data_IF_384108347549
#
_entry.id   IF_384108347549
#
_cell.length_a   1.000
_cell.length_b   1.000
_cell.length_c   1.000
_cell.angle_alpha   90.00
_cell.angle_beta   90.00
_cell.angle_gamma   90.00
#
_symmetry.space_group_name_H-M   'P 1'
#
loop_
_entity.id
_entity.type
_entity.pdbx_description
1 polymer ?
#
# COMPACT_ATOMS: atom_id res chain seq x y z
N UNK A 1 25.79 -8.01 6.70
CA UNK A 1 24.84 -7.32 4.97
C UNK A 1 23.91 -6.26 5.78
N UNK A 2 24.67 -5.12 6.08
CA UNK A 2 24.04 -3.60 6.55
C UNK A 2 23.48 -2.91 5.52
N UNK A 3 23.40 -3.38 4.28
CA UNK A 3 23.26 -1.71 3.04
C UNK A 3 21.62 -1.62 2.40
N UNK A 4 21.45 -3.05 2.76
CA UNK A 4 19.57 -2.36 2.29
C UNK A 4 19.30 -1.92 3.75
N UNK A 5 19.23 -1.98 4.77
CA UNK A 5 18.51 -1.36 6.06
C UNK A 5 19.45 -0.28 6.19
N UNK A 6 20.43 0.17 5.74
CA UNK A 6 20.92 1.76 5.33
C UNK A 6 20.38 2.39 4.75
N UNK A 7 20.19 1.53 3.33
CA UNK A 7 19.46 1.90 2.18
C UNK A 7 17.81 2.45 2.47
N UNK A 8 17.30 1.79 3.15
CA UNK A 8 15.94 1.86 3.41
C UNK A 8 15.68 3.18 4.46
N UNK A 9 16.51 3.19 5.33
CA UNK A 9 16.84 4.47 6.47
C UNK A 9 16.92 5.88 5.48
N UNK A 10 17.79 5.84 4.82
CA UNK A 10 18.13 6.95 3.65
C UNK A 10 16.78 7.28 2.61
N UNK A 11 16.04 6.26 2.52
CA UNK A 11 14.95 6.02 1.55
C UNK A 11 13.34 6.75 2.42
N UNK A 12 13.18 6.69 3.68
CA UNK A 12 12.57 6.68 4.97
C UNK A 12 12.70 8.12 5.17
N UNK A 13 13.80 8.68 5.15
CA UNK A 13 14.38 10.42 5.60
C UNK A 13 14.22 10.68 3.89
N UNK A 14 14.25 10.50 3.07
CA UNK A 14 14.00 11.13 1.58
C UNK A 14 12.24 11.32 1.87
N UNK A 15 11.67 10.01 2.18
CA UNK A 15 9.93 10.15 2.24
C UNK A 15 9.59 10.81 3.38
N UNK A 16 9.97 10.70 4.48
CA UNK A 16 9.51 11.71 5.66
C UNK A 16 8.44 11.94 6.11
N UNK A 17 8.63 13.35 4.55
CA UNK A 17 7.43 14.34 5.32
C UNK A 17 6.20 13.99 4.40
N UNK A 18 6.42 13.03 3.21
CA UNK A 18 5.51 12.41 2.97
C UNK A 18 4.56 11.31 3.51
N UNK A 19 4.88 10.73 4.46
CA UNK A 19 5.27 9.61 5.12
C UNK A 19 4.42 10.22 6.53
N UNK A 20 4.76 11.14 7.20
CA UNK A 20 4.43 11.72 8.25
C UNK A 20 3.14 12.84 7.77
N UNK A 21 3.32 13.55 6.76
CA UNK A 21 1.67 14.34 6.06
C UNK A 21 0.70 13.09 5.89
N UNK A 22 1.04 12.21 5.29
CA UNK A 22 -0.09 10.81 5.35
C UNK A 22 -0.37 10.93 6.70
N UNK A 23 0.01 10.70 7.42
CA UNK A 23 -0.77 9.89 9.06
C UNK A 23 -1.38 10.92 9.37
N UNK A 24 -0.34 12.04 9.09
CA UNK A 24 -1.33 13.78 10.14
C UNK A 24 -2.76 13.88 9.29
N UNK A 25 -3.08 13.24 8.13
CA UNK A 25 -4.13 13.81 7.09
C UNK A 25 -5.06 12.65 7.42
N UNK A 26 -4.52 11.22 8.04
CA UNK A 26 -5.43 10.27 8.60
C UNK A 26 -5.72 10.59 9.77
N UNK A 27 -4.87 10.81 10.92
CA UNK A 27 -5.15 11.57 12.07
C UNK A 27 -6.40 12.75 12.00
N UNK A 28 -6.42 13.83 11.60
CA UNK A 28 -7.42 14.62 11.26
C UNK A 28 -8.58 14.20 10.94
N UNK A 29 -8.71 13.60 9.64
CA UNK A 29 -9.90 12.57 9.27
C UNK A 29 -10.74 11.79 11.10
N UNK A 30 -10.27 11.11 11.19
CA UNK A 30 -10.27 10.17 12.20
C UNK A 30 -11.03 11.05 13.52
N UNK A 31 -10.48 12.44 14.07
CA UNK A 31 -10.99 13.10 14.71
C UNK A 31 -12.07 13.89 14.71
N UNK A 32 -11.86 14.41 13.59
CA UNK A 32 -13.29 15.09 13.05
C UNK A 32 -14.66 14.31 12.88
N UNK A 33 -14.65 12.82 12.33
CA UNK A 33 -15.25 12.03 12.59
C UNK A 33 -15.09 10.85 12.57
N UNK A 34 -15.43 9.53 13.63
CA UNK A 34 -14.70 8.11 13.64
C UNK A 34 -14.80 7.45 11.93
N UNK A 35 -16.11 7.74 11.09
CA UNK A 35 -17.12 7.35 9.98
C UNK A 35 -16.12 7.45 8.99
N UNK A 36 -15.13 8.72 8.96
CA UNK A 36 -14.42 9.40 8.04
C UNK A 36 -13.27 8.30 7.48
N UNK A 37 -12.71 7.57 9.04
CA UNK A 37 -11.86 6.47 8.66
C UNK A 37 -12.12 5.42 8.05
N UNK A 38 -13.50 4.88 8.44
CA UNK A 38 -13.85 3.78 7.32
C UNK A 38 -14.20 3.68 5.95
N UNK A 39 -14.49 5.54 5.09
CA UNK A 39 -14.78 5.35 4.32
C UNK A 39 -13.44 5.23 3.14
N UNK A 40 -14.01 4.45 2.63
CA UNK A 40 -13.17 3.95 1.28
C UNK A 40 -12.46 5.42 0.40
N UNK A 41 -11.21 4.88 0.12
CA UNK A 41 -10.33 6.06 -0.30
C UNK A 41 -11.12 6.34 -1.69
N UNK A 42 -11.28 7.32 -2.39
CA UNK A 42 -11.87 8.16 -3.95
C UNK A 42 -10.94 7.56 -4.67
N UNK A 43 -9.34 7.65 -4.61
CA UNK A 43 -8.92 7.11 -5.47
C UNK A 43 -7.32 5.82 -4.89
N UNK A 44 -6.50 5.79 -5.76
CA UNK A 44 -5.96 5.46 -5.08
C UNK A 44 -4.27 6.22 -4.35
N UNK A 45 -4.09 6.91 -5.22
CA UNK A 45 -3.15 7.81 -4.26
C UNK A 45 -3.95 9.20 -3.41
N UNK A 46 -5.05 8.99 -2.82
CA UNK A 46 -6.13 10.18 -1.92
C UNK A 46 -5.43 9.80 -0.83
N UNK A 47 -4.45 11.38 -0.22
CA UNK A 47 -4.21 11.25 0.75
C UNK A 47 -2.60 11.17 0.94
N UNK A 48 -1.62 10.49 -0.54
CA UNK A 48 -0.50 10.11 -0.38
C UNK A 48 0.35 11.11 -1.68
N UNK A 49 -0.33 12.30 -1.87
CA UNK A 49 0.22 13.34 -2.39
C UNK A 49 0.65 14.64 -2.05
N UNK A 50 2.42 15.04 -1.94
CA UNK A 50 2.49 16.05 -1.93
C UNK A 50 3.12 17.43 -2.72
N UNK A 51 3.25 18.10 -2.37
CA UNK A 51 4.18 19.39 -3.23
C UNK A 51 5.36 19.39 -2.80
N UNK A 52 6.44 18.55 -4.05
CA UNK A 52 7.77 19.09 -3.65
C UNK A 52 8.26 20.43 -3.54
N UNK A 53 7.52 21.53 -3.45
CA UNK A 53 7.42 23.26 -3.21
C UNK A 53 7.38 23.68 -1.98
N UNK A 54 6.00 23.58 -1.21
CA UNK A 54 5.90 23.53 -0.11
C UNK A 54 5.35 22.68 0.77
N UNK A 55 5.05 21.06 0.34
CA UNK A 55 5.19 20.35 1.16
C UNK A 55 3.03 20.12 2.06
N UNK A 56 2.51 20.97 0.90
CA UNK A 56 1.25 20.62 1.28
C UNK A 56 0.73 19.85 0.66
N UNK A 57 -0.49 19.04 0.74
CA UNK A 57 -0.88 17.98 0.01
C UNK A 57 -1.56 18.41 -1.77
N UNK A 58 -1.65 17.80 -2.31
CA UNK A 58 -2.28 17.81 -3.49
C UNK A 58 -3.54 17.43 -3.45
N UNK A 59 -4.77 18.12 -4.14
CA UNK A 59 -5.91 18.01 -4.30
C UNK A 59 -5.96 17.66 -5.45
N UNK A 60 -7.42 16.67 -5.73
CA UNK A 60 -8.32 16.71 -6.76
C UNK A 60 -8.97 17.93 -7.63
N UNK A 61 -8.97 18.70 -8.56
CA UNK A 61 -9.55 19.54 -9.71
C UNK A 61 -10.46 18.57 -10.33
N UNK A 62 -11.45 19.71 -11.02
CA UNK A 62 -12.08 18.88 -11.97
C UNK A 62 -11.67 18.62 -13.47
N UNK A 63 -11.74 17.27 -13.96
CA UNK A 63 -11.13 17.01 -15.14
C UNK A 63 -10.53 15.62 -14.52
N UNK A 64 -10.55 15.38 -13.15
CA UNK A 64 -9.31 14.55 -12.36
C UNK A 64 -8.14 14.49 -12.66
N UNK A 65 -7.73 15.97 -12.05
CA UNK A 65 -6.29 16.38 -12.05
C UNK A 65 -6.03 16.99 -10.77
N UNK A 66 -4.55 16.50 -10.66
CA UNK A 66 -4.29 16.83 -9.25
C UNK A 66 -3.76 18.22 -9.55
N UNK A 67 -3.79 19.32 -8.23
CA UNK A 67 -3.17 20.45 -8.72
C UNK A 67 -2.81 20.23 -6.61
N UNK A 68 -1.11 21.50 -6.81
CA UNK A 68 -1.43 21.86 -5.18
C UNK A 68 -2.11 22.88 -4.64
N UNK A 69 -2.30 22.12 -3.42
CA UNK A 69 -3.40 23.17 -2.65
C UNK A 69 -3.07 24.62 -2.15
N UNK A 70 -2.13 24.98 -2.17
CA UNK A 70 -1.90 26.44 -1.25
C UNK A 70 -1.56 27.51 -3.04
N UNK A 71 -0.81 26.44 -4.31
CA UNK A 71 -1.46 26.97 -5.58
C UNK A 71 -2.80 27.45 -5.81
N UNK A 72 -3.38 26.50 -5.56
CA UNK A 72 -5.23 26.90 -5.47
C UNK A 72 -5.57 27.79 -5.06
N UNK A 73 -5.51 27.57 -3.63
CA UNK A 73 -5.86 28.05 -2.68
C UNK A 73 -5.49 30.11 -2.30
N UNK A 74 -4.27 29.81 -3.44
CA UNK A 74 -3.74 32.05 -4.15
C UNK A 74 -2.68 31.98 -2.34
N UNK A 75 -2.21 30.48 -1.16
CA UNK A 75 -1.49 30.80 0.11
C UNK A 75 -0.09 30.58 -0.22
N UNK A 76 0.56 31.03 -1.62
CA UNK A 76 2.14 31.27 -2.21
C UNK A 76 2.86 30.45 -2.27
N UNK A 77 2.48 29.19 -3.02
CA UNK A 77 3.06 28.39 -3.63
C UNK A 77 3.58 28.48 -5.49
N UNK A 78 4.73 28.39 -5.98
CA UNK A 78 4.57 29.14 -7.13
C UNK A 78 4.27 27.57 -8.20
N UNK A 79 3.83 26.47 -7.85
CA UNK A 79 3.85 24.96 -8.32
C UNK A 79 2.80 25.23 -8.96
N UNK A 80 2.14 25.69 -10.07
CA UNK A 80 1.01 25.52 -10.86
C UNK A 80 0.91 24.39 -11.74
N UNK A 81 2.02 23.53 -11.68
CA UNK A 81 1.70 22.21 -12.25
C UNK A 81 0.59 21.36 -12.07
N UNK A 82 0.06 20.61 -12.80
CA UNK A 82 -1.28 19.80 -12.56
C UNK A 82 -0.92 18.36 -13.62
N UNK A 83 -1.40 16.94 -13.30
CA UNK A 83 -1.23 15.88 -14.00
C UNK A 83 -2.27 15.18 -13.20
N UNK A 84 -2.93 14.67 -14.49
CA UNK A 84 -4.50 13.78 -14.40
C UNK A 84 -3.56 12.51 -13.94
N UNK A 85 -4.82 12.14 -12.76
CA UNK A 85 -5.01 10.69 -11.91
C UNK A 85 -4.29 9.34 -12.80
N UNK A 86 -5.14 9.32 -14.37
CA UNK A 86 -4.48 8.29 -14.80
C UNK A 86 -2.92 8.24 -14.87
N UNK A 87 -2.15 9.30 -15.14
CA UNK A 87 -1.03 9.60 -15.39
C UNK A 87 -0.20 9.46 -13.80
N UNK A 88 -0.84 10.17 -13.52
CA UNK A 88 -0.03 9.93 -11.61
C UNK A 88 -0.07 8.48 -11.10
N UNK A 89 -0.92 8.29 -11.25
CA UNK A 89 -1.18 6.14 -10.68
C UNK A 89 -0.04 5.79 -11.93
N UNK A 90 -0.39 5.41 -12.97
CA UNK A 90 0.39 4.50 -13.95
C UNK A 90 1.98 5.22 -13.37
N UNK A 91 2.61 6.45 -13.15
CA UNK A 91 3.77 7.03 -12.54
C UNK A 91 4.15 5.86 -11.73
N UNK A 92 3.17 6.17 -10.50
CA UNK A 92 3.41 5.49 -9.10
C UNK A 92 3.37 3.79 -9.55
N UNK A 93 2.99 3.17 -9.93
CA UNK A 93 2.74 1.98 -10.14
C UNK A 93 4.16 1.02 -11.16
N UNK A 94 4.46 2.17 -12.06
CA UNK A 94 5.38 1.81 -12.77
C UNK A 94 6.52 1.81 -11.70
N UNK A 95 6.98 3.02 -11.11
CA UNK A 95 7.82 2.88 -10.07
C UNK A 95 8.16 2.02 -8.86
N UNK A 96 6.88 1.41 -8.72
CA UNK A 96 6.59 0.41 -7.62
C UNK A 96 7.35 -0.80 -8.45
N UNK A 97 7.21 -1.08 -9.16
CA UNK A 97 7.30 -1.89 -10.13
C UNK A 97 8.41 -2.14 -10.12
N UNK A 98 9.20 -1.35 -10.96
CA UNK A 98 10.62 -1.11 -11.04
C UNK A 98 11.66 -0.67 -10.51
N UNK A 99 11.17 0.12 -9.44
CA UNK A 99 12.28 0.19 -8.07
C UNK A 99 12.20 0.14 -6.98
N UNK A 100 11.41 -0.72 -6.76
CA UNK A 100 10.83 -1.59 -5.26
C UNK A 100 11.00 -2.61 -5.14
N UNK A 101 10.60 -3.81 -6.72
CA UNK A 101 11.19 -4.81 -6.97
C UNK A 101 12.35 -5.22 -7.27
N UNK A 102 13.29 -5.82 -6.18
CA UNK A 102 14.46 -6.61 -6.41
C UNK A 102 13.67 -8.16 -6.49
N UNK A 103 13.65 -8.19 -8.26
CA UNK A 103 13.06 -9.36 -8.78
C UNK A 103 13.56 -10.86 -7.79
N UNK A 104 15.35 -10.98 -7.83
CA UNK A 104 15.27 -12.02 -6.80
C UNK A 104 14.76 -12.33 -5.31
N UNK A 105 14.35 -10.80 -5.05
CA UNK A 105 13.90 -11.27 -3.20
C UNK A 105 12.54 -10.82 -3.51
N UNK A 106 11.71 -10.53 -4.70
CA UNK A 106 10.59 -10.96 -5.07
C UNK A 106 10.46 -12.63 -4.97
N UNK A 107 11.03 -13.11 -6.17
CA UNK A 107 10.97 -14.40 -6.87
C UNK A 107 11.51 -15.34 -5.31
N UNK A 108 12.29 -15.09 -4.45
CA UNK A 108 12.57 -15.85 -3.12
C UNK A 108 11.28 -15.69 -2.07
N UNK A 109 10.84 -14.51 -1.99
CA UNK A 109 9.61 -14.52 -0.95
C UNK A 109 8.48 -15.47 -1.35
N UNK A 110 8.31 -15.25 -3.25
CA UNK A 110 7.20 -15.84 -3.94
C UNK A 110 7.48 -17.84 -3.79
N UNK A 111 8.66 -18.14 -3.64
CA UNK A 111 9.16 -19.07 -3.19
C UNK A 111 8.61 -20.42 -2.29
N UNK A 112 9.05 -19.03 -0.94
CA UNK A 112 9.02 -19.58 0.40
C UNK A 112 7.54 -19.40 0.59
N UNK A 113 6.98 -18.99 0.41
CA UNK A 113 5.20 -18.68 0.27
C UNK A 113 4.31 -19.90 -0.30
N UNK A 114 4.82 -20.30 -1.28
CA UNK A 114 4.79 -21.23 -2.38
C UNK A 114 4.61 -22.98 -1.57
N UNK A 115 6.26 -23.10 -1.02
CA UNK A 115 6.53 -24.18 0.09
C UNK A 115 5.55 -23.92 1.08
N UNK A 116 5.36 -23.17 1.96
CA UNK A 116 4.36 -22.99 2.89
C UNK A 116 3.02 -23.23 2.96
N UNK A 117 2.78 -23.01 1.73
CA UNK A 117 1.81 -22.67 1.15
C UNK A 117 1.08 -24.84 1.05
N UNK A 118 2.07 -25.42 -0.15
CA UNK A 118 2.26 -26.74 0.04
C UNK A 118 2.49 -27.69 1.36
N UNK A 119 3.14 -27.44 2.20
CA UNK A 119 3.20 -27.59 3.27
C UNK A 119 1.97 -27.45 3.99
N UNK A 120 1.14 -26.68 4.43
CA UNK A 120 -0.21 -26.53 4.87
C UNK A 120 -1.07 -27.14 4.07
N UNK A 121 -1.36 -27.59 2.86
CA UNK A 121 -2.29 -28.02 1.73
C UNK A 121 -1.70 -29.61 2.14
N UNK A 122 -0.73 -29.94 2.49
CA UNK A 122 -0.35 -31.67 2.90
C UNK A 122 -0.33 -31.61 4.13
N UNK A 123 -0.71 -30.88 5.16
CA UNK A 123 -1.77 -30.84 6.11
C UNK A 123 -2.64 -31.34 6.62
N UNK A 124 -3.37 -30.29 5.64
CA UNK A 124 -4.96 -30.30 5.89
C UNK A 124 -5.30 -31.34 4.48
N UNK A 125 -4.88 -32.28 4.01
CA UNK A 125 -4.99 -33.21 3.03
C UNK A 125 -4.77 -34.49 4.37
N UNK A 126 -3.76 -34.62 5.04
CA UNK A 126 -3.75 -35.72 5.90
C UNK A 126 -4.68 -35.61 7.08
N UNK A 127 -5.04 -34.32 7.56
CA UNK A 127 -6.05 -33.90 8.62
C UNK A 127 -7.86 -34.61 7.94
N UNK A 128 -7.40 -34.36 6.33
CA UNK A 128 -8.79 -34.82 6.30
C UNK A 128 -9.23 -35.76 5.87
N UNK A 129 -7.61 -36.58 5.70
CA UNK A 129 -8.22 -38.19 5.40
C UNK A 129 -8.27 -39.10 6.95
N UNK A 130 -7.66 -38.61 7.79
CA UNK A 130 -7.57 -39.51 8.99
C UNK A 130 -9.29 -39.04 9.67
N UNK A 131 -9.58 -37.95 9.14
CA UNK A 131 -10.85 -37.53 9.84
C UNK A 131 -12.19 -39.22 8.94
N UNK A 132 -11.73 -38.52 7.70
CA UNK A 132 -12.43 -39.93 6.72
C UNK A 132 -12.26 -41.17 7.73
N UNK A 133 -11.21 -41.63 7.79
CA UNK A 133 -10.82 -43.10 8.46
C UNK A 133 -11.40 -43.20 9.48
N UNK A 134 -11.65 -42.16 10.30
CA UNK A 134 -12.17 -42.10 11.99
C UNK A 134 -14.16 -42.41 11.67
N UNK A 135 -14.33 -41.45 10.71
CA UNK A 135 -15.69 -41.29 10.19
C UNK A 135 -16.18 -42.89 9.80
N UNK A 136 -15.70 -43.44 9.02
CA UNK A 136 -15.96 -44.97 8.29
C UNK A 136 -15.54 -45.98 9.83
N UNK A 137 -14.55 -45.93 10.38
CA UNK A 137 -14.61 -46.62 12.01
C UNK A 137 -15.76 -46.21 12.48
N UNK A 138 -16.34 -45.33 12.71
CA UNK A 138 -17.36 -44.81 13.84
C UNK A 138 -19.02 -45.50 13.07
N UNK A 139 -18.92 -45.80 11.84
CA UNK A 139 -20.39 -45.79 10.74
C UNK A 139 -20.35 -47.25 10.84
N UNK A 140 -19.31 -48.27 10.78
CA UNK A 140 -19.20 -49.57 10.98
C UNK A 140 -19.11 -50.15 12.25
N UNK A 141 -19.28 -49.55 13.51
CA UNK A 141 -19.46 -50.13 14.33
C UNK A 141 -20.56 -49.64 15.42
N UNK A 142 -21.99 -48.83 14.14
CA UNK A 142 -23.11 -48.89 14.56
C UNK A 142 -24.13 -50.12 13.50
#
# INVERSE_FOLDING_TARGET
>A
MPCAKARQIELVNIYRNSIEGSRRAEERKASENALNSTRRPRTMLSGLTFCGCCDQPYVRRGQDRYCCTSHLMGTGCTNSRTITRAKLEERVVNGLKNRLMAPEKAAEAMRAFAEETNRLNRERRSFAESDRQELEKTEAAI
#
